data_IF_628594969124
#
_entry.id   IF_628594969124
#
_cell.length_a   1.000
_cell.length_b   1.000
_cell.length_c   1.000
_cell.angle_alpha   90.00
_cell.angle_beta   90.00
_cell.angle_gamma   90.00
#
_symmetry.space_group_name_H-M   'P 1'
#
loop_
_entity.id
_entity.type
_entity.pdbx_description
1 polymer ?
#
# COMPACT_ATOMS: atom_id res chain seq x y z
N UNK A 1 -15.25 -20.83 -17.73
CA UNK A 1 -14.44 -19.83 -16.59
C UNK A 1 -12.68 -19.45 -16.76
N UNK A 2 -12.29 -18.85 -16.29
CA UNK A 2 -10.57 -18.65 -16.65
C UNK A 2 -10.08 -19.20 -14.91
N UNK A 3 -9.14 -20.09 -14.93
CA UNK A 3 -8.69 -20.38 -13.58
C UNK A 3 -8.55 -19.30 -12.61
N UNK A 4 -7.83 -18.19 -12.96
CA UNK A 4 -7.84 -16.88 -11.84
C UNK A 4 -9.30 -16.44 -11.13
N UNK A 5 -10.42 -16.77 -12.00
CA UNK A 5 -11.52 -16.55 -11.32
C UNK A 5 -11.93 -17.72 -9.85
N UNK A 6 -11.45 -18.37 -9.96
CA UNK A 6 -11.46 -19.04 -8.84
C UNK A 6 -10.45 -18.89 -7.41
N UNK A 7 -9.63 -17.98 -6.96
CA UNK A 7 -9.25 -17.23 -6.18
C UNK A 7 -10.24 -16.31 -5.09
N UNK A 8 -11.78 -16.89 -5.50
CA UNK A 8 -12.62 -15.61 -4.65
C UNK A 8 -12.88 -16.40 -3.28
N UNK A 9 -12.30 -17.45 -2.47
CA UNK A 9 -12.46 -17.68 -1.22
C UNK A 9 -11.74 -17.16 -0.28
N UNK A 10 -11.37 -16.49 0.01
CA UNK A 10 -11.12 -15.48 1.35
C UNK A 10 -12.16 -15.51 2.12
N UNK A 11 -12.05 -16.46 2.57
CA UNK A 11 -13.25 -16.43 3.62
C UNK A 11 -12.81 -15.26 4.85
N UNK A 12 -13.87 -14.18 4.75
CA UNK A 12 -13.52 -12.75 5.75
C UNK A 12 -12.51 -11.92 5.28
N UNK A 13 -12.79 -11.67 3.94
CA UNK A 13 -11.63 -10.70 3.59
C UNK A 13 -11.72 -9.27 4.29
N UNK A 14 -10.68 -8.36 4.32
CA UNK A 14 -10.37 -7.00 5.45
C UNK A 14 -10.94 -6.23 4.14
N UNK A 15 -10.69 -6.28 2.96
CA UNK A 15 -11.44 -5.20 1.33
C UNK A 15 -12.04 -6.04 1.24
N UNK A 16 -13.10 -5.72 0.61
CA UNK A 16 -13.44 -6.28 -0.82
C UNK A 16 -14.15 -5.33 -1.79
N UNK A 17 -13.76 -5.30 -2.79
CA UNK A 17 -14.46 -4.24 -3.97
C UNK A 17 -15.59 -5.27 -5.00
N UNK A 18 -16.52 -4.78 -4.97
CA UNK A 18 -17.62 -5.18 -5.48
C UNK A 18 -17.76 -4.49 -7.21
N UNK A 19 -17.61 -4.17 -7.79
CA UNK A 19 -17.61 -4.10 -9.37
C UNK A 19 -17.52 -2.83 -9.92
N UNK A 20 -16.00 -2.11 -8.72
CA UNK A 20 -15.79 -1.31 -8.78
C UNK A 20 -15.62 -0.40 -9.45
N UNK A 21 -16.01 0.69 -9.98
CA UNK A 21 -15.62 1.84 -11.13
C UNK A 21 -15.08 3.20 -11.09
N UNK A 22 -14.16 3.69 -12.00
CA UNK A 22 -13.83 4.79 -11.78
C UNK A 22 -13.64 5.75 -13.27
N UNK A 23 -14.36 6.86 -13.79
CA UNK A 23 -14.12 7.53 -14.75
C UNK A 23 -13.20 9.04 -14.74
N UNK A 24 -12.63 9.33 -15.46
CA UNK A 24 -12.49 10.84 -15.45
C UNK A 24 -12.29 11.17 -16.81
N UNK A 25 -13.76 12.36 -16.75
CA UNK A 25 -14.12 12.71 -18.09
C UNK A 25 -14.63 11.80 -19.19
N UNK A 26 -13.80 11.65 -20.11
CA UNK A 26 -13.73 10.12 -21.24
C UNK A 26 -12.73 9.13 -20.56
N UNK A 27 -12.13 9.44 -20.04
CA UNK A 27 -10.89 8.29 -19.70
C UNK A 27 -11.33 7.12 -18.67
N UNK A 28 -11.18 6.08 -18.78
CA UNK A 28 -11.61 4.54 -17.52
C UNK A 28 -10.77 4.78 -16.83
N UNK A 29 -10.71 5.11 -15.86
CA UNK A 29 -9.17 4.80 -14.77
C UNK A 29 -9.15 3.35 -13.92
N UNK A 30 -10.72 3.17 -13.43
CA UNK A 30 -10.81 1.83 -13.51
C UNK A 30 -12.24 1.26 -14.00
N UNK A 31 -12.24 0.03 -14.29
CA UNK A 31 -13.00 -0.62 -15.04
C UNK A 31 -13.95 -1.62 -13.90
N UNK A 32 -14.99 -2.31 -13.89
CA UNK A 32 -16.00 -2.23 -13.06
C UNK A 32 -15.11 -3.42 -12.53
N UNK A 33 -14.82 -3.83 -10.94
CA UNK A 33 -13.34 -5.17 -10.49
C UNK A 33 -14.21 -5.32 -9.60
N UNK A 34 -13.51 -6.57 -9.44
CA UNK A 34 -14.22 -7.25 -8.48
C UNK A 34 -12.43 -7.93 -7.91
N UNK A 35 -12.73 -7.47 -6.70
CA UNK A 35 -11.18 -8.04 -5.60
C UNK A 35 -11.46 -8.06 -4.72
N UNK A 36 -10.48 -9.11 -3.92
CA UNK A 36 -10.59 -8.83 -2.34
C UNK A 36 -9.58 -9.18 -1.78
N UNK A 37 -8.76 -8.39 -0.55
CA UNK A 37 -7.57 -8.84 0.26
C UNK A 37 -7.77 -9.42 1.51
N UNK A 38 -7.05 -10.43 1.60
CA UNK A 38 -6.85 -11.13 2.75
C UNK A 38 -6.53 -10.38 4.26
N UNK A 39 -6.90 -10.81 5.02
CA UNK A 39 -6.11 -10.36 6.50
C UNK A 39 -5.14 -10.98 6.79
N UNK A 40 -4.01 -10.23 7.24
CA UNK A 40 -2.37 -10.66 7.46
C UNK A 40 -1.49 -11.25 6.57
N UNK A 41 -2.33 -10.51 5.22
CA UNK A 41 -1.26 -11.00 3.48
C UNK A 41 -1.05 -9.09 3.25
N UNK A 42 0.12 -9.60 2.40
CA UNK A 42 0.57 -8.36 1.43
C UNK A 42 0.42 -8.86 0.03
N UNK A 43 -0.50 -7.89 -0.63
CA UNK A 43 -1.39 -7.97 -1.80
C UNK A 43 0.00 -7.19 -2.66
N UNK A 44 0.45 -7.22 -3.70
CA UNK A 44 1.23 -6.03 -4.48
C UNK A 44 0.42 -5.83 -5.69
N UNK A 45 0.29 -4.42 -5.79
CA UNK A 45 -0.26 -4.19 -7.27
C UNK A 45 0.71 -3.93 -8.32
N UNK A 46 0.80 -4.38 -9.49
CA UNK A 46 1.54 -3.87 -10.12
C UNK A 46 1.41 -4.04 -11.77
N UNK A 47 2.01 -2.96 -12.81
CA UNK A 47 1.99 -2.33 -13.98
C UNK A 47 1.90 -1.47 -14.13
N UNK A 48 2.24 -1.23 -15.69
CA UNK A 48 2.06 -0.14 -16.18
C UNK A 48 1.58 1.84 -15.26
N UNK A 49 2.39 2.37 -15.57
CA UNK A 49 2.33 3.65 -14.85
C UNK A 49 0.83 4.12 -15.64
N UNK A 50 -0.62 4.49 -14.92
CA UNK A 50 -1.29 5.08 -15.09
C UNK A 50 -2.53 3.98 -14.94
N UNK A 51 -2.06 2.47 -15.10
CA UNK A 51 -2.75 1.59 -15.24
C UNK A 51 -4.09 1.28 -14.05
N UNK A 52 -4.23 2.39 -13.23
CA UNK A 52 -5.21 2.63 -12.30
C UNK A 52 -4.98 1.79 -10.69
N UNK A 53 -3.81 1.55 -10.63
CA UNK A 53 -3.30 1.16 -9.00
C UNK A 53 -3.33 2.35 -7.81
N UNK A 54 -2.92 3.73 -8.06
CA UNK A 54 -3.42 4.45 -6.98
C UNK A 54 -4.75 4.44 -7.00
N UNK A 55 -5.55 5.09 -7.88
CA UNK A 55 -7.07 5.17 -7.88
C UNK A 55 -7.95 3.87 -7.34
N UNK A 56 -7.15 3.05 -7.28
CA UNK A 56 -7.86 1.50 -6.63
C UNK A 56 -7.74 2.15 -5.01
N UNK A 57 -6.22 2.40 -4.94
CA UNK A 57 -6.40 2.55 -3.27
C UNK A 57 -6.47 3.59 -2.75
N UNK A 58 -7.17 4.47 -3.69
CA UNK A 58 -7.63 5.74 -3.27
C UNK A 58 -9.86 5.67 -2.86
N UNK A 59 -9.74 4.58 -4.07
CA UNK A 59 -11.17 4.31 -3.83
C UNK A 59 -11.35 3.49 -2.58
N UNK A 60 -10.14 2.74 -2.15
CA UNK A 60 -10.69 1.57 -1.10
C UNK A 60 -10.92 3.01 0.54
N UNK A 61 -10.34 3.87 0.36
CA UNK A 61 -10.53 4.92 1.56
C UNK A 61 -10.64 5.99 1.04
N UNK A 62 -12.00 5.84 -0.23
CA UNK A 62 -12.75 6.88 -0.28
C UNK A 62 -12.38 7.98 -0.18
N UNK A 63 -10.81 8.56 -0.56
CA UNK A 63 -10.64 9.53 -1.36
C UNK A 63 -10.89 9.93 -2.55
N UNK A 64 -11.45 8.73 -3.47
CA UNK A 64 -12.28 9.03 -4.00
C UNK A 64 -14.07 8.60 -4.31
N UNK A 65 -14.78 8.86 -4.51
CA UNK A 65 -15.83 7.81 -4.88
C UNK A 65 -16.43 7.35 -5.73
N UNK A 66 -16.46 6.21 -6.01
CA UNK A 66 -16.48 5.07 -7.36
C UNK A 66 -18.21 5.77 -7.85
N UNK A 67 -17.62 5.36 -9.37
CA UNK A 67 -18.92 5.73 -10.27
C UNK A 67 -19.99 4.59 -10.25
N UNK A 68 -19.58 3.13 -9.74
CA UNK A 68 -20.45 2.01 -9.56
C UNK A 68 -19.77 1.29 -8.73
N UNK A 69 -20.37 0.15 -8.01
CA UNK A 69 -19.78 -0.77 -7.03
C UNK A 69 -20.13 -0.12 -5.88
N UNK A 70 -19.66 -1.11 -4.78
CA UNK A 70 -19.41 -1.13 -3.73
C UNK A 70 -17.59 -1.49 -3.25
N UNK A 71 -17.07 -0.50 -2.22
CA UNK A 71 -16.24 -1.07 -1.76
C UNK A 71 -16.91 -1.61 0.01
N UNK A 72 -15.87 -2.74 0.20
CA UNK A 72 -16.50 -3.15 1.80
C UNK A 72 -14.97 -3.02 2.36
N UNK A 73 -15.18 -2.80 3.89
CA UNK A 73 -14.08 -3.29 4.38
C UNK A 73 -14.85 -3.70 6.06
N UNK A 74 -13.97 -4.84 6.41
CA UNK A 74 -14.71 -5.67 7.28
C UNK A 74 -15.64 -5.68 7.74
N UNK A 75 -16.16 -6.28 5.94
CA UNK A 75 -18.18 -6.73 5.84
C UNK A 75 -18.75 -5.30 5.82
N UNK A 76 -18.46 -4.28 6.13
CA UNK A 76 -19.29 -3.53 6.04
C UNK A 76 -19.04 -2.52 4.87
N UNK A 77 -20.12 -1.70 4.22
CA UNK A 77 -20.01 -0.78 2.90
C UNK A 77 -19.16 0.32 3.29
N UNK A 78 -18.27 0.86 2.81
CA UNK A 78 -17.74 2.27 2.98
C UNK A 78 -18.89 3.28 2.10
N UNK A 79 -18.84 4.50 3.40
CA UNK A 79 -19.78 5.33 3.25
C UNK A 79 -19.36 6.64 3.40
N UNK A 80 -20.14 7.78 3.36
CA UNK A 80 -19.39 8.92 3.09
C UNK A 80 -19.91 9.17 5.15
N UNK A 81 -20.87 8.59 6.21
CA UNK A 81 -20.87 8.65 6.73
C UNK A 81 -20.03 7.82 7.81
N UNK A 82 -19.29 6.62 7.67
CA UNK A 82 -18.38 5.71 8.73
C UNK A 82 -16.76 5.60 7.69
N UNK A 83 -16.65 6.81 6.87
CA UNK A 83 -15.47 6.65 6.38
C UNK A 83 -14.26 7.03 7.06
N UNK A 84 -14.65 8.57 8.13
CA UNK A 84 -13.59 8.60 8.97
C UNK A 84 -13.35 7.42 9.79
N UNK A 85 -14.01 7.14 10.56
CA UNK A 85 -13.90 5.90 11.63
C UNK A 85 -13.20 4.72 10.66
N UNK A 86 -13.41 4.28 9.82
CA UNK A 86 -12.50 3.50 8.94
C UNK A 86 -11.50 3.86 8.48
N UNK A 87 -10.66 5.44 8.07
CA UNK A 87 -9.59 6.04 7.62
C UNK A 87 -8.72 5.68 8.85
N UNK A 88 -9.43 5.47 10.10
CA UNK A 88 -8.41 5.81 11.78
C UNK A 88 -7.59 4.46 11.65
N UNK A 89 -8.24 3.28 11.15
CA UNK A 89 -8.08 2.02 10.88
C UNK A 89 -7.09 1.48 9.78
N UNK A 90 -7.12 2.29 8.88
CA UNK A 90 -6.31 2.63 7.85
C UNK A 90 -4.56 3.68 8.02
N UNK A 91 -3.72 2.68 7.95
CA UNK A 91 -2.42 4.11 7.53
C UNK A 91 -2.03 4.13 5.70
N UNK A 92 -1.96 5.11 5.38
CA UNK A 92 -1.87 5.57 4.18
C UNK A 92 -0.47 6.13 4.19
N UNK A 93 0.52 5.20 3.50
CA UNK A 93 1.55 6.31 2.94
C UNK A 93 1.85 6.42 1.42
N UNK A 94 1.56 7.62 1.01
CA UNK A 94 1.38 8.38 0.03
C UNK A 94 2.67 8.52 -1.00
N UNK A 95 2.63 8.35 -2.09
CA UNK A 95 4.01 8.08 -3.27
C UNK A 95 4.82 9.96 -2.39
N UNK A 96 5.89 9.99 -1.99
CA UNK A 96 6.75 10.63 -1.55
C UNK A 96 7.08 11.03 -0.16
N UNK A 97 6.13 10.05 0.80
CA UNK A 97 6.06 10.24 1.77
C UNK A 97 5.52 11.04 2.01
N UNK A 98 4.63 12.30 2.03
CA UNK A 98 3.56 13.47 1.86
C UNK A 98 4.08 13.69 3.69
N UNK A 99 5.18 14.15 3.81
CA UNK A 99 5.36 15.16 5.51
C UNK A 99 5.33 16.35 5.19
N UNK A 100 4.55 16.36 6.56
CA UNK A 100 4.41 17.86 6.67
C UNK A 100 5.70 18.94 6.56
N UNK A 101 6.26 20.18 5.44
CA UNK A 101 7.82 20.10 5.87
C UNK A 101 8.04 21.05 7.01
N UNK A 102 6.68 21.93 8.01
CA UNK A 102 6.73 22.89 8.29
C UNK A 102 6.35 22.03 10.16
N UNK A 103 6.39 21.00 9.64
CA UNK A 103 6.50 19.83 11.17
C UNK A 103 7.67 19.11 11.37
N UNK A 104 8.40 19.14 12.75
CA UNK A 104 9.59 18.41 12.72
C UNK A 104 8.56 16.53 12.82
N UNK A 105 10.24 15.66 12.34
CA UNK A 105 9.14 14.40 12.04
C UNK A 105 8.74 14.04 12.94
N UNK A 106 8.95 14.24 14.77
CA UNK A 106 8.07 13.93 15.82
C UNK A 106 6.64 14.05 15.93
N UNK A 107 6.61 15.69 15.47
CA UNK A 107 5.12 16.00 14.92
C UNK A 107 4.63 15.64 14.04
N UNK A 108 5.40 14.86 12.99
CA UNK A 108 4.30 13.97 11.72
C UNK A 108 3.97 12.94 11.82
N UNK A 109 4.55 11.81 12.89
CA UNK A 109 4.00 10.73 13.22
C UNK A 109 3.41 10.80 14.47
N UNK A 110 3.22 11.98 15.19
CA UNK A 110 1.86 12.27 16.58
C UNK A 110 0.74 12.51 15.70
N UNK A 111 0.77 13.33 14.30
CA UNK A 111 -0.03 14.18 13.78
C UNK A 111 -1.54 14.05 14.35
N UNK A 112 -1.76 12.69 13.82
CA UNK A 112 -3.30 11.99 14.13
C UNK A 112 -3.13 11.57 15.50
N UNK A 113 -2.95 11.55 16.59
CA UNK A 113 -2.94 10.71 17.53
C UNK A 113 -3.08 11.89 18.55
N UNK A 114 -2.25 13.35 18.38
CA UNK A 114 -2.90 14.45 18.85
C UNK A 114 -4.28 15.30 18.43
N UNK A 115 -4.57 14.93 17.26
CA UNK A 115 -5.50 15.30 16.92
C UNK A 115 -6.56 14.31 17.67
N UNK A 116 -6.54 12.99 17.94
CA UNK A 116 -7.38 12.12 18.59
C UNK A 116 -7.51 12.42 20.06
N UNK A 117 -6.55 13.79 20.75
CA UNK A 117 -6.36 13.66 21.43
C UNK A 117 -6.00 11.71 22.63
N UNK A 118 -4.87 11.27 22.22
CA UNK A 118 -4.43 9.97 22.40
C UNK A 118 -3.58 10.23 23.99
N UNK A 119 -3.82 9.70 25.14
CA UNK A 119 -2.83 9.82 26.36
C UNK A 119 -1.58 9.81 26.05
N UNK A 120 -0.71 10.92 26.53
CA UNK A 120 0.41 11.19 26.16
C UNK A 120 1.97 10.52 25.99
N UNK A 121 1.53 9.90 27.67
CA UNK A 121 2.09 8.41 27.74
C UNK A 121 1.60 7.12 26.70
N UNK A 122 0.54 6.77 26.20
CA UNK A 122 0.75 5.77 25.04
C UNK A 122 1.40 6.15 23.73
N UNK A 123 1.74 7.54 23.38
CA UNK A 123 2.00 8.25 22.51
C UNK A 123 3.24 8.27 22.37
N UNK A 124 4.22 8.63 23.64
CA UNK A 124 5.39 8.31 23.78
C UNK A 124 5.86 6.77 23.70
N UNK A 125 5.28 5.96 24.41
CA UNK A 125 5.80 5.02 24.45
C UNK A 125 5.68 3.99 22.96
N UNK A 126 4.30 4.37 22.47
CA UNK A 126 4.57 4.03 20.81
C UNK A 126 5.22 4.81 19.64
N UNK A 127 5.73 5.93 20.36
CA UNK A 127 6.72 6.66 19.30
C UNK A 127 7.82 5.64 19.44
N UNK A 128 8.44 5.24 20.29
CA UNK A 128 9.77 4.81 20.56
C UNK A 128 9.90 3.18 20.38
N UNK A 129 8.57 2.34 20.19
CA UNK A 129 8.53 0.91 19.79
C UNK A 129 8.45 1.68 18.25
N UNK A 130 8.11 2.19 17.36
CA UNK A 130 8.06 2.66 15.99
C UNK A 130 9.72 3.07 15.88
N UNK A 131 10.19 3.55 16.09
CA UNK A 131 11.71 4.27 16.30
C UNK A 131 12.52 2.59 16.52
N UNK A 132 11.99 2.02 16.95
CA UNK A 132 12.78 1.02 16.99
C UNK A 132 12.51 -0.28 16.09
N UNK A 133 11.32 -0.07 15.56
CA UNK A 133 10.83 -1.40 14.90
C UNK A 133 10.91 -0.71 13.23
N UNK A 134 10.97 0.87 12.91
CA UNK A 134 11.97 1.08 11.73
C UNK A 134 13.11 1.52 11.59
N UNK A 135 13.89 1.27 12.41
CA UNK A 135 15.41 2.03 13.04
C UNK A 135 15.24 3.48 12.67
N UNK A 136 14.97 3.92 13.07
CA UNK A 136 14.70 5.48 13.34
C UNK A 136 15.44 5.88 14.12
N UNK A 137 16.44 6.90 14.07
CA UNK A 137 17.00 7.27 15.25
C UNK A 137 16.40 8.38 15.53
N UNK A 138 16.29 7.92 17.31
CA UNK A 138 15.93 9.06 18.27
C UNK A 138 15.99 10.20 18.46
N UNK A 139 17.57 10.41 18.12
CA UNK A 139 18.13 11.86 17.95
C UNK A 139 17.32 12.73 16.80
N UNK A 140 17.33 12.01 15.51
CA UNK A 140 16.84 13.00 14.47
C UNK A 140 15.10 13.27 14.35
N UNK A 141 14.66 12.62 15.56
CA UNK A 141 12.76 13.43 16.07
C UNK A 141 12.28 14.79 16.28
N UNK A 142 13.33 15.57 16.24
CA UNK A 142 12.95 16.78 16.11
C UNK A 142 13.94 17.84 14.76
N UNK A 143 14.15 16.93 13.80
CA UNK A 143 14.33 17.45 12.81
C UNK A 143 13.32 17.68 11.78
N UNK A 144 13.39 18.46 10.94
CA UNK A 144 12.20 19.01 9.85
C UNK A 144 12.73 17.89 8.65
N UNK A 145 11.62 17.71 7.74
CA UNK A 145 11.42 16.77 6.46
C UNK A 145 13.17 16.97 6.04
N UNK A 146 13.05 18.18 5.77
CA UNK A 146 14.37 18.99 4.66
C UNK A 146 15.71 18.46 5.07
N UNK A 147 15.73 18.16 6.74
CA UNK A 147 17.43 17.76 7.56
C UNK A 147 17.67 16.84 7.23
N UNK A 148 16.30 15.71 6.79
CA UNK A 148 16.55 14.36 6.90
C UNK A 148 16.80 13.71 5.45
N UNK A 149 17.30 12.90 5.24
CA UNK A 149 17.74 11.61 3.93
C UNK A 149 16.30 11.17 3.78
N UNK A 150 16.55 10.85 2.30
CA UNK A 150 15.44 10.12 1.58
C UNK A 150 14.41 8.78 2.42
N UNK A 151 15.56 8.21 2.46
CA UNK A 151 15.02 6.87 3.64
C UNK A 151 14.78 6.93 4.95
N UNK A 152 15.18 8.07 5.88
CA UNK A 152 14.66 8.46 6.46
C UNK A 152 13.45 9.24 6.85
N UNK A 153 12.95 9.86 5.71
CA UNK A 153 11.72 10.84 5.44
C UNK A 153 10.61 9.57 5.29
N UNK A 154 10.92 8.74 4.57
CA UNK A 154 10.29 7.49 4.32
C UNK A 154 10.02 6.60 5.74
N UNK A 155 10.56 6.26 6.43
CA UNK A 155 10.73 5.63 7.76
C UNK A 155 9.51 6.86 8.60
N UNK A 156 10.27 8.08 8.74
CA UNK A 156 8.54 8.90 9.49
C UNK A 156 7.37 9.08 8.78
N UNK A 157 7.00 8.55 7.43
CA UNK A 157 6.06 8.14 6.88
C UNK A 157 5.23 7.18 6.94
N UNK A 158 5.95 5.96 7.37
CA UNK A 158 5.80 4.64 7.45
C UNK A 158 5.30 4.55 9.01
N UNK A 159 6.26 5.17 10.28
CA UNK A 159 5.98 5.42 11.49
C UNK A 159 4.49 6.13 11.15
N UNK A 160 4.45 7.17 10.72
CA UNK A 160 2.90 8.00 10.67
C UNK A 160 1.77 7.20 10.49
N UNK A 161 1.90 6.93 9.07
CA UNK A 161 0.89 5.17 8.70
C UNK A 161 0.63 4.11 10.37
N UNK A 162 1.34 4.01 10.80
CA UNK A 162 1.38 2.86 11.81
C UNK A 162 1.36 3.17 13.21
N UNK A 163 1.03 4.85 13.18
CA UNK A 163 0.90 5.34 14.91
C UNK A 163 -0.35 4.75 15.26
N UNK A 164 -1.04 4.46 14.57
CA UNK A 164 -2.94 4.13 15.06
C UNK A 164 -2.56 2.98 15.46
N UNK A 165 -1.96 2.51 14.89
CA UNK A 165 -1.80 0.52 14.89
C UNK A 165 -3.20 0.11 13.94
N UNK A 166 -2.79 0.26 13.02
CA UNK A 166 -3.99 0.37 11.51
C UNK A 166 -3.96 -1.25 11.17
N UNK A 167 -5.32 -1.51 10.93
CA UNK A 167 -5.50 -3.05 10.50
C UNK A 167 -5.12 -3.13 8.77
N UNK A 168 -4.90 -2.32 8.32
CA UNK A 168 -4.42 -2.17 6.75
C UNK A 168 -3.50 -1.04 6.51
N UNK A 169 -2.52 -1.51 6.07
CA UNK A 169 -1.79 -0.69 5.28
C UNK A 169 -1.53 -0.53 3.87
N UNK A 170 -1.85 0.82 3.13
CA UNK A 170 -1.60 1.09 2.23
C UNK A 170 -0.56 1.91 1.88
N UNK A 171 0.29 1.26 0.71
CA UNK A 171 1.25 2.09 0.37
C UNK A 171 1.64 2.46 -0.89
N UNK A 172 1.61 3.71 -1.61
CA UNK A 172 1.93 3.84 -3.19
C UNK A 172 3.46 4.23 -3.53
N UNK A 173 3.61 3.96 -4.30
CA UNK A 173 5.25 3.68 -4.81
C UNK A 173 6.06 3.76 -3.12
N UNK A 174 6.53 3.07 -2.43
CA UNK A 174 7.17 4.00 -1.09
C UNK A 174 8.78 3.44 -1.22
N UNK A 175 9.01 2.91 -2.14
CA UNK A 175 10.01 2.83 -1.93
C UNK A 175 10.79 3.72 -4.05
N UNK A 176 9.84 4.23 -4.54
CA UNK A 176 10.45 4.83 -6.09
C UNK A 176 11.18 6.21 -6.01
N UNK A 177 11.53 7.14 -4.73
CA UNK A 177 12.69 8.20 -5.13
C UNK A 177 13.82 7.74 -4.19
N UNK A 178 14.05 6.58 -4.35
CA UNK A 178 15.12 6.20 -3.33
C UNK A 178 16.62 5.45 -3.87
N UNK A 179 17.39 5.95 -3.70
CA UNK A 179 18.64 5.13 -4.04
C UNK A 179 18.84 3.54 -4.17
N UNK A 180 19.67 2.58 -4.54
CA UNK A 180 19.60 1.18 -4.32
C UNK A 180 19.78 0.62 -3.17
N UNK A 181 20.88 1.29 -2.56
CA UNK A 181 21.52 0.91 -1.07
C UNK A 181 19.97 0.90 -0.08
N UNK A 182 19.42 2.19 0.16
CA UNK A 182 18.71 2.32 0.85
C UNK A 182 17.46 1.97 0.23
N UNK A 183 16.78 1.75 -0.87
CA UNK A 183 15.94 0.61 -1.01
C UNK A 183 15.84 -0.54 -0.68
N UNK A 184 17.23 -1.17 -0.63
CA UNK A 184 17.23 -2.37 -0.65
C UNK A 184 16.74 -3.04 1.26
N UNK A 185 17.91 -1.70 2.04
CA UNK A 185 17.54 -1.84 3.14
C UNK A 185 15.74 -1.79 4.18
N UNK A 186 15.16 -0.66 3.00
CA UNK A 186 13.85 -0.56 3.33
C UNK A 186 13.05 -1.80 2.79
N UNK A 187 13.06 -2.47 1.88
CA UNK A 187 12.06 -3.65 1.50
C UNK A 187 12.48 -4.73 2.75
N UNK A 188 14.15 -4.69 3.18
CA UNK A 188 13.94 -5.76 4.58
C UNK A 188 13.57 -5.37 5.44
N UNK A 189 13.49 -3.72 5.76
CA UNK A 189 12.70 -3.55 7.18
C UNK A 189 11.54 -3.72 6.84
N UNK A 190 10.60 -3.64 5.70
CA UNK A 190 9.19 -3.52 5.58
C UNK A 190 8.66 -4.83 5.49
N UNK A 191 9.69 -5.71 5.24
CA UNK A 191 9.45 -7.38 4.79
C UNK A 191 9.35 -7.89 6.39
N UNK A 192 9.73 -7.11 7.36
CA UNK A 192 10.25 -7.90 8.63
C UNK A 192 9.35 -7.21 9.59
N UNK A 193 8.70 -5.84 9.34
CA UNK A 193 7.75 -5.10 9.75
C UNK A 193 6.04 -5.84 9.64
N UNK A 194 5.88 -5.96 8.51
CA UNK A 194 4.80 -6.63 7.94
C UNK A 194 4.62 -8.16 8.68
N UNK A 195 5.40 -9.32 8.50
CA UNK A 195 5.51 -10.25 9.36
C UNK A 195 5.68 -10.24 10.26
N UNK A 196 6.20 -9.21 11.42
CA UNK A 196 6.31 -9.17 12.72
C UNK A 196 4.91 -8.89 13.16
N UNK A 197 4.29 -7.57 12.53
CA UNK A 197 2.89 -7.24 13.25
C UNK A 197 1.56 -7.72 12.46
N UNK A 198 2.54 -8.55 12.12
CA UNK A 198 0.93 -9.90 10.75
C UNK A 198 -0.07 -8.91 10.25
N UNK A 199 0.62 -8.09 8.93
CA UNK A 199 -0.14 -6.44 8.87
C UNK A 199 -0.71 -7.16 7.41
N UNK A 200 -2.09 -6.54 7.33
CA UNK A 200 -2.59 -6.40 6.09
C UNK A 200 -2.09 -5.66 5.65
N UNK A 201 -1.55 -5.47 4.23
CA UNK A 201 -0.55 -4.39 2.97
C UNK A 201 -1.53 -4.46 1.96
N UNK A 202 -1.85 -3.66 1.26
CA UNK A 202 -1.80 -3.21 -0.17
C UNK A 202 -0.77 -2.37 -1.12
N UNK A 203 0.26 -2.70 -1.24
CA UNK A 203 1.14 -2.15 -1.86
C UNK A 203 1.10 -1.92 -3.57
N UNK A 204 1.88 -0.44 -3.69
CA UNK A 204 1.92 -0.18 -5.20
C UNK A 204 3.29 -0.01 -5.77
N UNK A 205 3.65 -1.04 -6.74
CA UNK A 205 4.56 -0.68 -7.23
C UNK A 205 4.77 -0.67 -8.79
N UNK A 206 5.71 -0.15 -9.56
CA UNK A 206 6.01 -0.67 -11.05
C UNK A 206 7.76 -1.67 -10.83
N UNK A 207 8.05 -2.07 -9.91
CA UNK A 207 9.18 -3.09 -9.85
C UNK A 207 8.65 -4.32 -9.56
N UNK A 208 8.54 -4.99 -10.17
CA UNK A 208 8.49 -7.05 -10.64
C UNK A 208 9.46 -7.44 -9.05
N UNK A 209 10.65 -7.07 -8.68
CA UNK A 209 11.63 -7.65 -8.09
C UNK A 209 11.08 -7.03 -6.64
N UNK A 210 10.74 -6.40 -6.39
CA UNK A 210 9.98 -5.50 -5.09
C UNK A 210 8.73 -6.58 -4.74
N UNK A 211 8.11 -6.34 -5.89
CA UNK A 211 6.26 -7.56 -5.87
C UNK A 211 6.58 -8.91 -5.47
N UNK A 212 7.86 -9.12 -6.10
CA UNK A 212 8.20 -10.64 -5.35
C UNK A 212 8.60 -11.25 -4.19
N UNK A 213 9.43 -10.02 -3.57
CA UNK A 213 9.97 -9.80 -2.64
C UNK A 213 8.82 -9.41 -1.36
N UNK A 214 8.40 -8.57 -1.68
CA UNK A 214 7.44 -8.43 -0.56
C UNK A 214 5.80 -9.11 -0.55
N UNK A 215 5.62 -9.17 -1.96
CA UNK A 215 3.92 -10.06 -1.59
C UNK A 215 3.83 -11.30 -1.30
N UNK A 216 2.93 -11.38 -0.79
CA UNK A 216 2.76 -13.34 -0.69
C UNK A 216 1.17 -13.28 -1.98
N UNK A 217 0.69 -12.51 -2.32
CA UNK A 217 0.27 -12.06 -4.03
C UNK A 217 0.46 -11.13 -4.88
N UNK A 218 0.55 -11.23 -6.30
CA UNK A 218 0.32 -9.96 -7.12
C UNK A 218 -0.72 -10.18 -7.54
N UNK A 219 -0.92 -8.72 -7.90
CA UNK A 219 -2.15 -8.63 -8.71
C UNK A 219 -1.42 -7.41 -9.84
N UNK A 220 -1.62 -8.00 -11.19
CA UNK A 220 -0.70 -7.44 -12.31
C UNK A 220 -2.32 -6.63 -12.97
N UNK A 221 -2.33 -5.34 -12.95
CA UNK A 221 -3.08 -4.18 -13.72
C UNK A 221 -3.00 -4.08 -15.41
N UNK A 222 -3.77 -3.66 -16.17
CA UNK A 222 -3.27 -3.06 -17.37
C UNK A 222 -4.55 -2.18 -17.94
N UNK A 223 -4.60 -1.24 -18.46
CA UNK A 223 -5.98 -0.33 -19.11
C UNK A 223 -6.69 -0.26 -18.14
N UNK A 224 -6.48 -0.46 -16.54
CA UNK A 224 -8.20 -0.02 -15.57
C UNK A 224 -8.71 -1.71 -15.27
N UNK A 225 -8.07 -2.17 -15.59
CA UNK A 225 -8.01 -3.94 -15.42
C UNK A 225 -7.12 -4.38 -14.79
N UNK A 226 -7.92 -5.45 -13.75
CA UNK A 226 -6.83 -6.75 -13.23
C UNK A 226 -6.50 -7.76 -14.34
N UNK A 227 -5.59 -8.19 -14.89
CA UNK A 227 -5.37 -8.55 -15.96
C UNK A 227 -5.41 -10.52 -15.42
N UNK A 228 -4.21 -10.42 -14.59
CA UNK A 228 -3.76 -11.79 -13.46
C UNK A 228 -3.62 -11.75 -11.94
N UNK A 229 -3.56 -12.49 -11.37
CA UNK A 229 -3.83 -12.40 -9.78
C UNK A 229 -3.37 -13.58 -9.88
N UNK A 230 -2.07 -13.68 -8.59
CA UNK A 230 -1.60 -14.96 -8.54
C UNK A 230 -0.11 -14.78 -7.70
N UNK A 231 0.70 -15.78 -7.16
CA UNK A 231 2.47 -15.85 -7.16
C UNK A 231 2.89 -15.16 -8.24
N UNK A 232 4.56 -14.60 -8.09
CA UNK A 232 5.00 -14.84 -8.85
C UNK A 232 5.47 -15.93 -9.77
N UNK A 233 5.80 -16.66 -9.58
CA UNK A 233 5.33 -18.19 -9.90
C UNK A 233 4.09 -18.80 -10.62
N UNK A 234 3.13 -18.32 -10.33
CA UNK A 234 1.86 -17.99 -11.28
C UNK A 234 1.76 -17.98 -12.42
N UNK A 235 2.48 -16.44 -11.90
CA UNK A 235 2.52 -14.72 -13.54
C UNK A 235 3.10 -15.50 -14.77
N UNK A 236 4.70 -16.04 -13.96
CA UNK A 236 5.54 -16.69 -14.83
C UNK A 236 5.24 -17.93 -15.71
N UNK A 237 4.60 -19.07 -14.96
CA UNK A 237 4.57 -20.15 -15.48
C UNK A 237 3.12 -20.08 -16.21
N UNK A 238 2.38 -19.63 -15.49
CA UNK A 238 0.71 -19.69 -16.11
C UNK A 238 0.21 -18.67 -16.32
N UNK A 239 0.86 -17.48 -17.53
CA UNK A 239 0.73 -16.26 -18.00
C UNK A 239 -1.22 -16.30 -18.27
N UNK A 240 -2.01 -15.33 -17.96
CA UNK A 240 -3.01 -15.48 -18.72
C UNK A 240 -2.98 -14.81 -19.92
N UNK A 241 -2.27 -14.01 -20.47
CA UNK A 241 -2.06 -13.49 -21.94
C UNK A 241 -0.80 -13.54 -22.30
N UNK A 242 -0.59 -12.91 -23.44
CA UNK A 242 0.73 -12.83 -23.84
C UNK A 242 1.31 -11.12 -23.52
N UNK A 243 0.35 -10.15 -22.80
CA UNK A 243 0.92 -9.23 -21.88
C UNK A 243 1.44 -9.72 -20.49
N UNK A 244 0.79 -10.25 -20.02
CA UNK A 244 1.88 -10.84 -18.85
C UNK A 244 3.11 -11.67 -19.28
N UNK A 245 3.02 -12.11 -20.10
CA UNK A 245 4.46 -12.71 -20.71
C UNK A 245 5.86 -11.54 -20.82
N UNK A 246 5.09 -10.71 -21.81
CA UNK A 246 6.07 -9.79 -22.11
C UNK A 246 6.11 -9.00 -20.80
N UNK A 247 5.29 -8.62 -20.03
CA UNK A 247 5.39 -7.57 -18.69
C UNK A 247 6.58 -8.12 -17.98
N UNK A 248 6.13 -9.66 -17.63
CA UNK A 248 7.25 -10.17 -16.45
C UNK A 248 8.83 -10.40 -17.60
N UNK A 249 9.30 -10.75 -19.16
CA UNK A 249 10.41 -10.55 -19.31
C UNK A 249 10.75 -9.37 -19.14
N UNK A 250 10.20 -8.17 -20.07
CA UNK A 250 10.71 -7.17 -19.86
C UNK A 250 11.16 -6.77 -18.21
N UNK A 251 10.66 -6.73 -17.36
CA UNK A 251 11.05 -6.41 -15.92
C UNK A 251 12.27 -7.52 -15.59
N UNK A 252 12.43 -8.59 -16.40
CA UNK A 252 13.69 -9.61 -15.83
C UNK A 252 14.60 -8.74 -16.16
N UNK A 253 14.87 -8.32 -17.41
CA UNK A 253 15.83 -7.62 -18.36
C UNK A 253 16.31 -6.70 -17.70
N UNK A 254 15.93 -5.70 -17.63
CA UNK A 254 16.17 -4.76 -16.67
C UNK A 254 16.64 -5.03 -15.39
N UNK A 255 16.25 -5.96 -14.45
CA UNK A 255 16.79 -6.52 -13.20
C UNK A 255 18.36 -6.87 -13.61
N UNK A 256 18.54 -7.46 -15.04
CA UNK A 256 20.00 -8.08 -15.12
C UNK A 256 21.02 -7.45 -15.72
N UNK A 257 20.57 -6.36 -15.84
CA UNK A 257 21.62 -4.95 -16.35
C UNK A 257 21.74 -4.28 -14.89
#
# INVERSE_FOLDING_TARGET
MPYWLRYNDIVNPLVELQGVSKTYGSAIALHPTGLDFGRGKTTVLIGPSGCGKSTLLRLIIRLLDPDAGTVRFDGEAVTAANVSQLRRRVGYVIQDGGLFPHLTARKNVLLMANHLHSPADKMKSRLADLCALTRFPESALDRFPLELSGGQRQRISLMRALMLSPELLLLDEPLGALDPLVRAALQKDLKEIFARLNQTAILVTHDLAEAAYLGDEIVLMNEGRVVQRGTLDDLRENPANEFVTDFINAQRTLAML
#
